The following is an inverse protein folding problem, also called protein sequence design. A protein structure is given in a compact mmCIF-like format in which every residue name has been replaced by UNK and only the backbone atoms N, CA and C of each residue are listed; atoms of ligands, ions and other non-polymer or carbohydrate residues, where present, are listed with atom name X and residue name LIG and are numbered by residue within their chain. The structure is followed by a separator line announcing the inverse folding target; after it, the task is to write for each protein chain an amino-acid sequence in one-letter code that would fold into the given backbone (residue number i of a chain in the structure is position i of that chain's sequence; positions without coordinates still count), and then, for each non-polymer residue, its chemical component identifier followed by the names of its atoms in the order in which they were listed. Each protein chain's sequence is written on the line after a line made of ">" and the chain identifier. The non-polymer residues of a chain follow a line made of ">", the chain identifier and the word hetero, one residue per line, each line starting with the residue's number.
data_IF_266945848351
#
_entry.id   IF_266945848351
#
_cell.length_a   1.000
_cell.length_b   1.000
_cell.length_c   1.000
_cell.angle_alpha   90.00
_cell.angle_beta   90.00
_cell.angle_gamma   90.00
#
_symmetry.space_group_name_H-M   'P 1'
#
loop_
_entity.id
_entity.type
_entity.pdbx_description
1 polymer ?
#
# COMPACT_ATOMS: atom_id res chain seq x y z
N UNK A 1 -4.38 -13.04 -28.86
CA UNK A 1 -4.31 -14.16 -27.89
C UNK A 1 -4.50 -13.52 -26.34
N UNK A 2 -5.42 -13.58 -25.40
CA UNK A 2 -5.78 -13.34 -24.56
C UNK A 2 -4.13 -13.59 -23.68
N UNK A 3 -4.10 -13.12 -22.40
CA UNK A 3 -3.26 -12.59 -21.75
C UNK A 3 -3.01 -13.79 -20.64
N UNK A 4 -2.21 -14.21 -20.22
CA UNK A 4 -2.11 -15.35 -19.48
C UNK A 4 -3.13 -15.51 -17.80
N UNK A 5 -2.57 -14.48 -17.38
CA UNK A 5 -3.95 -13.89 -16.17
C UNK A 5 -5.29 -14.04 -16.42
N UNK A 6 -5.91 -13.82 -17.54
CA UNK A 6 -6.90 -14.30 -17.62
C UNK A 6 -7.32 -15.38 -16.77
N UNK A 7 -6.87 -16.37 -17.34
CA UNK A 7 -7.44 -17.94 -16.63
C UNK A 7 -6.62 -18.43 -15.46
N UNK A 8 -5.20 -17.51 -14.81
CA UNK A 8 -5.21 -17.57 -13.57
C UNK A 8 -6.12 -17.05 -12.80
N UNK A 9 -6.80 -15.61 -13.06
CA UNK A 9 -7.89 -15.31 -12.81
C UNK A 9 -9.56 -16.41 -12.38
N UNK A 10 -9.66 -16.80 -13.42
CA UNK A 10 -10.94 -17.86 -13.85
C UNK A 10 -10.29 -19.42 -12.39
N UNK A 11 -9.56 -19.35 -13.12
CA UNK A 11 -9.05 -20.42 -11.61
C UNK A 11 -9.05 -20.40 -10.76
N UNK A 12 -8.26 -19.21 -9.93
CA UNK A 12 -8.75 -18.70 -8.70
C UNK A 12 -10.27 -18.36 -7.95
N UNK A 13 -11.65 -17.71 -8.71
CA UNK A 13 -12.56 -17.42 -8.72
C UNK A 13 -13.12 -18.95 -8.91
N UNK A 14 -13.00 -20.11 -9.64
CA UNK A 14 -13.49 -21.42 -9.52
C UNK A 14 -13.04 -22.45 -7.88
N UNK A 15 -11.80 -21.77 -7.77
CA UNK A 15 -11.06 -22.73 -6.72
C UNK A 15 -11.88 -22.42 -5.33
N UNK A 16 -12.97 -21.75 -5.50
CA UNK A 16 -13.91 -21.37 -4.30
C UNK A 16 -14.87 -22.39 -4.13
N UNK A 17 -14.64 -23.56 -3.72
CA UNK A 17 -15.76 -24.73 -3.38
C UNK A 17 -16.47 -24.07 -2.44
N UNK A 18 -16.92 -23.52 -1.64
CA UNK A 18 -18.17 -22.97 -0.45
C UNK A 18 -19.20 -22.42 -1.50
N UNK A 19 -18.95 -21.76 -2.27
CA UNK A 19 -19.46 -20.51 -2.83
C UNK A 19 -19.33 -20.41 -4.32
N UNK A 20 -19.88 -21.81 -4.77
CA UNK A 20 -19.58 -21.47 -6.90
C UNK A 20 -20.03 -20.74 -7.49
N UNK A 21 -19.47 -20.15 -8.67
CA UNK A 21 -19.86 -18.90 -9.65
C UNK A 21 -19.47 -19.51 -10.74
N UNK A 22 -20.38 -19.00 -11.60
CA UNK A 22 -20.63 -18.35 -12.94
C UNK A 22 -19.41 -17.69 -13.22
N UNK A 23 -18.33 -18.30 -14.30
CA UNK A 23 -17.41 -17.27 -14.22
C UNK A 23 -17.78 -16.96 -16.31
N UNK A 24 -18.26 -15.64 -16.73
CA UNK A 24 -18.37 -15.21 -17.94
C UNK A 24 -17.07 -14.43 -18.61
N UNK A 25 -16.37 -14.58 -19.92
CA UNK A 25 -15.57 -13.96 -20.42
C UNK A 25 -15.69 -13.59 -21.28
N UNK A 26 -15.83 -11.83 -21.40
CA UNK A 26 -16.24 -10.73 -22.21
C UNK A 26 -14.94 -10.61 -23.28
N UNK A 27 -15.02 -11.25 -23.92
CA UNK A 27 -13.75 -11.03 -25.45
C UNK A 27 -14.34 -10.28 -26.36
N UNK A 28 -13.64 -9.41 -26.30
CA UNK A 28 -14.00 -7.50 -26.83
C UNK A 28 -12.40 -7.74 -27.88
N UNK A 29 -11.05 -8.40 -27.60
CA UNK A 29 -10.26 -8.15 -28.07
C UNK A 29 -10.08 -7.63 -29.68
N UNK A 30 -10.70 -7.64 -30.82
CA UNK A 30 -11.01 -7.08 -31.64
C UNK A 30 -11.08 -5.92 -31.85
N UNK A 31 -12.07 -5.54 -30.55
CA UNK A 31 -12.06 -3.87 -30.78
C UNK A 31 -11.23 -3.51 -29.80
N UNK A 32 -10.41 -4.25 -28.86
CA UNK A 32 -9.17 -3.46 -28.11
C UNK A 32 -7.96 -3.31 -28.41
N UNK A 33 -8.13 -4.32 -29.58
CA UNK A 33 -6.42 -4.66 -30.68
C UNK A 33 -6.84 -3.14 -31.91
N UNK A 34 -7.12 -2.02 -31.19
CA UNK A 34 -6.94 -1.13 -31.98
C UNK A 34 -5.95 0.39 -31.96
N UNK A 35 -6.11 1.51 -32.00
CA UNK A 35 -5.34 2.25 -31.91
C UNK A 35 -5.98 2.62 -30.86
N UNK A 36 -5.25 3.63 -29.58
CA UNK A 36 -5.95 3.46 -28.21
C UNK A 36 -6.61 4.22 -28.34
N UNK A 37 -6.83 5.26 -28.95
CA UNK A 37 -8.35 6.28 -28.83
C UNK A 37 -9.66 5.50 -29.72
N UNK A 38 -9.25 4.84 -30.95
CA UNK A 38 -10.10 3.98 -31.09
C UNK A 38 -11.10 2.55 -30.09
N UNK A 39 -9.95 2.33 -29.37
CA UNK A 39 -10.08 1.32 -28.26
C UNK A 39 -11.03 2.02 -27.31
N UNK A 40 -10.59 3.09 -27.12
CA UNK A 40 -11.23 4.03 -25.82
C UNK A 40 -12.83 4.37 -26.27
N UNK A 41 -13.05 4.85 -27.21
CA UNK A 41 -14.11 4.89 -27.86
C UNK A 41 -15.08 3.49 -28.00
N UNK A 42 -14.35 2.52 -28.52
CA UNK A 42 -15.08 0.96 -28.00
C UNK A 42 -15.73 0.63 -26.98
N UNK A 43 -14.73 1.22 -25.93
CA UNK A 43 -15.59 0.69 -24.47
C UNK A 43 -16.73 0.56 -24.20
N UNK A 44 -17.53 2.23 -24.79
CA UNK A 44 -18.90 2.30 -24.91
C UNK A 44 -19.73 1.05 -25.87
N UNK A 45 -19.34 0.81 -26.66
CA UNK A 45 -19.95 -0.21 -27.74
C UNK A 45 -19.81 -1.69 -26.91
N UNK A 46 -18.65 -1.73 -26.02
CA UNK A 46 -18.68 -3.00 -25.89
C UNK A 46 -19.47 -3.34 -24.05
N UNK A 47 -19.74 -2.10 -23.61
CA UNK A 47 -20.15 -2.20 -22.28
C UNK A 47 -21.75 -1.82 -22.29
N UNK A 48 -21.80 -1.56 -23.68
CA UNK A 48 -23.70 -1.52 -24.38
C UNK A 48 -24.06 -3.51 -24.59
N UNK A 49 -23.15 -3.57 -25.26
CA UNK A 49 -23.17 -5.05 -25.47
C UNK A 49 -23.35 -5.90 -24.26
N UNK A 50 -22.68 -5.68 -23.48
CA UNK A 50 -22.07 -6.71 -21.83
C UNK A 50 -23.92 -6.28 -21.24
N UNK A 51 -24.10 -4.98 -20.98
CA UNK A 51 -25.71 -4.60 -20.59
C UNK A 51 -26.53 -5.56 -20.92
N UNK A 52 -26.80 -5.62 -22.42
CA UNK A 52 -27.75 -6.05 -23.17
C UNK A 52 -27.72 -7.87 -22.85
N UNK A 53 -26.47 -8.38 -23.08
CA UNK A 53 -26.69 -9.62 -22.12
C UNK A 53 -26.80 -9.66 -21.11
N UNK A 54 -26.52 -9.33 -19.66
CA UNK A 54 -26.99 -9.28 -18.39
C UNK A 54 -28.73 -8.94 -18.27
N UNK A 55 -29.05 -8.24 -19.63
CA UNK A 55 -30.68 -7.69 -19.39
C UNK A 55 -31.44 -9.22 -19.92
N UNK A 56 -30.81 -9.63 -20.96
CA UNK A 56 -31.24 -10.91 -21.80
C UNK A 56 -31.64 -12.15 -20.59
N UNK A 57 -29.91 -11.92 -19.80
CA UNK A 57 -30.03 -13.01 -18.52
C UNK A 57 -31.50 -13.06 -17.96
N UNK A 58 -31.32 -11.46 -17.58
CA UNK A 58 -32.71 -11.42 -16.22
C UNK A 58 -33.44 -11.49 -16.32
N UNK A 59 -34.05 -11.63 -18.27
CA UNK A 59 -35.41 -12.05 -18.81
C UNK A 59 -35.15 -12.94 -18.81
N UNK A 60 -34.85 -13.72 -19.20
CA UNK A 60 -34.77 -15.45 -19.74
C UNK A 60 -34.38 -16.16 -18.41
N UNK A 61 -33.93 -16.27 -17.53
CA UNK A 61 -33.19 -16.93 -16.87
C UNK A 61 -33.71 -16.51 -15.50
N UNK A 62 -34.48 -15.27 -15.25
CA UNK A 62 -34.84 -14.62 -13.83
C UNK A 62 -33.48 -14.36 -12.88
N UNK A 63 -32.94 -13.79 -13.57
CA UNK A 63 -31.20 -14.08 -12.55
C UNK A 63 -31.35 -12.46 -12.11
N UNK A 64 -30.95 -12.07 -10.93
CA UNK A 64 -30.55 -10.85 -10.30
C UNK A 64 -29.40 -10.81 -10.44
N UNK A 65 -29.43 -9.23 -11.42
CA UNK A 65 -28.49 -8.47 -11.97
C UNK A 65 -27.91 -8.15 -10.36
N UNK A 66 -28.18 -8.20 -8.65
CA UNK A 66 -27.82 -8.03 -7.77
C UNK A 66 -26.52 -8.92 -7.75
N UNK A 67 -26.88 -10.28 -8.44
CA UNK A 67 -25.47 -11.46 -7.80
C UNK A 67 -24.41 -11.14 -8.92
N UNK A 68 -24.62 -10.14 -9.79
CA UNK A 68 -23.46 -9.76 -10.93
C UNK A 68 -22.05 -9.49 -10.46
N UNK A 69 -21.37 -9.73 -10.15
CA UNK A 69 -19.49 -8.79 -10.08
C UNK A 69 -19.01 -8.96 -11.99
N UNK A 70 -18.53 -7.62 -11.97
CA UNK A 70 -18.02 -7.19 -13.27
C UNK A 70 -16.96 -7.12 -12.45
N UNK A 71 -15.50 -7.94 -13.25
CA UNK A 71 -14.05 -7.70 -12.99
C UNK A 71 -13.42 -7.00 -14.18
N UNK A 72 -13.25 -5.60 -14.20
CA UNK A 72 -12.70 -5.48 -15.49
C UNK A 72 -11.05 -4.41 -15.46
N UNK A 73 -10.31 -5.33 -16.36
CA UNK A 73 -8.67 -4.64 -16.05
C UNK A 73 -8.42 -3.46 -17.31
N UNK A 74 -7.35 -2.77 -17.13
CA UNK A 74 -7.37 -1.26 -17.82
C UNK A 74 -8.52 -0.63 -18.31
N UNK A 75 -8.72 -0.86 -19.98
CA UNK A 75 -9.86 -0.55 -20.71
C UNK A 75 -11.06 -1.04 -20.44
N UNK A 76 -10.74 -2.32 -19.47
CA UNK A 76 -12.32 -3.49 -18.86
C UNK A 76 -12.75 -2.81 -18.11
N UNK A 77 -12.26 -1.98 -17.49
CA UNK A 77 -12.90 -1.47 -16.09
C UNK A 77 -13.83 -0.42 -16.42
N UNK A 78 -13.68 -0.01 -17.42
CA UNK A 78 -14.59 1.39 -18.04
C UNK A 78 -15.99 0.94 -18.65
N UNK A 79 -15.16 -0.64 -19.20
CA UNK A 79 -16.16 -1.22 -19.68
C UNK A 79 -17.38 -1.62 -18.89
N UNK A 80 -16.90 -2.21 -17.34
CA UNK A 80 -17.61 -2.68 -16.83
C UNK A 80 -18.62 -1.77 -16.55
N UNK A 81 -17.92 -0.10 -15.78
CA UNK A 81 -18.31 1.19 -15.60
C UNK A 81 -19.98 1.67 -16.62
N UNK A 82 -19.55 1.32 -17.80
CA UNK A 82 -20.74 1.79 -18.89
C UNK A 82 -21.24 0.70 -18.92
N UNK A 83 -21.29 -0.73 -18.18
CA UNK A 83 -21.86 -1.65 -18.54
C UNK A 83 -23.20 -1.75 -17.26
N UNK A 84 -22.69 -1.10 -16.69
CA UNK A 84 -23.73 -0.54 -14.91
C UNK A 84 -24.51 0.33 -15.41
N UNK A 85 -23.62 1.20 -16.15
CA UNK A 85 -24.37 2.73 -16.45
C UNK A 85 -25.74 2.33 -17.08
N UNK A 86 -25.22 2.16 -17.89
CA UNK A 86 -26.17 1.41 -19.24
C UNK A 86 -27.73 0.57 -19.08
N UNK A 87 -27.16 -0.31 -17.68
CA UNK A 87 -28.20 -1.18 -16.86
C UNK A 87 -29.54 -0.06 -16.73
N UNK A 88 -28.97 0.61 -15.86
CA UNK A 88 -29.54 1.49 -15.20
C UNK A 88 -30.93 1.19 -14.41
N UNK A 89 -32.00 2.52 -13.85
CA UNK A 89 -32.77 1.76 -13.29
C UNK A 89 -32.60 2.02 -11.52
N UNK A 90 -34.06 0.88 -11.15
CA UNK A 90 -33.39 1.17 -9.55
C UNK A 90 -32.77 -0.31 -8.91
N UNK A 91 -32.42 -1.08 -10.05
CA UNK A 91 -31.98 -2.22 -10.09
C UNK A 91 -30.98 -2.33 -10.40
N UNK A 92 -29.61 -2.32 -9.45
CA UNK A 92 -28.09 -1.61 -10.02
C UNK A 92 -27.47 -3.33 -10.05
N UNK A 93 -26.25 -3.51 -10.88
CA UNK A 93 -25.30 -4.38 -10.95
C UNK A 93 -24.81 -4.68 -9.01
N UNK A 94 -24.50 -5.92 -9.44
CA UNK A 94 -23.96 -5.87 -7.61
C UNK A 94 -22.46 -5.57 -7.39
N UNK A 95 -21.64 -6.16 -8.04
CA UNK A 95 -20.53 -5.27 -8.19
C UNK A 95 -19.39 -4.79 -8.52
N UNK A 96 -19.12 -3.76 -9.07
CA UNK A 96 -17.86 -3.86 -10.02
C UNK A 96 -16.65 -3.50 -9.08
N UNK A 97 -15.36 -4.25 -9.93
CA UNK A 97 -14.16 -4.31 -9.43
C UNK A 97 -13.43 -3.65 -10.52
N UNK A 98 -12.70 -2.93 -10.82
CA UNK A 98 -11.83 -1.88 -11.11
C UNK A 98 -10.37 -2.17 -11.10
N UNK A 99 -9.79 -2.95 -11.83
CA UNK A 99 -8.42 -3.26 -11.84
C UNK A 99 -7.21 -2.19 -12.59
N UNK A 100 -6.74 -1.59 -11.88
CA UNK A 100 -5.70 -0.36 -12.68
C UNK A 100 -6.43 0.52 -13.96
N UNK A 101 -7.71 0.93 -13.83
CA UNK A 101 -8.73 1.25 -14.65
C UNK A 101 -7.63 2.76 -15.85
N UNK A 102 -7.95 2.44 -17.13
CA UNK A 102 -7.03 3.65 -17.33
C UNK A 102 -6.99 4.96 -17.80
N UNK A 103 -6.21 5.59 -17.34
CA UNK A 103 -6.49 6.91 -17.09
C UNK A 103 -6.08 7.97 -18.11
N UNK A 104 -5.29 7.60 -19.98
CA UNK A 104 -5.59 8.35 -20.51
C UNK A 104 -6.77 8.92 -21.35
N UNK A 105 -7.21 9.47 -21.32
CA UNK A 105 -8.79 10.22 -21.97
C UNK A 105 -10.16 9.76 -21.29
N UNK A 106 -9.77 9.20 -20.01
CA UNK A 106 -10.95 9.00 -18.91
C UNK A 106 -9.89 10.09 -17.37
N UNK A 107 -9.38 10.45 -16.85
CA UNK A 107 -9.01 11.07 -16.14
C UNK A 107 -9.74 12.82 -16.36
N UNK A 108 -9.81 12.80 -15.16
CA UNK A 108 -10.63 14.69 -15.12
C UNK A 108 -11.96 14.22 -15.88
N UNK A 109 -12.59 13.20 -16.52
CA UNK A 109 -13.48 13.07 -17.15
C UNK A 109 -14.99 13.02 -16.35
N UNK A 110 -16.18 13.54 -16.92
CA UNK A 110 -17.35 13.06 -16.08
C UNK A 110 -17.65 11.39 -15.42
N UNK A 111 -18.48 11.49 -14.44
CA UNK A 111 -18.72 10.24 -13.84
C UNK A 111 -19.43 9.44 -14.68
N UNK A 112 -20.63 10.11 -16.01
CA UNK A 112 -20.58 9.41 -17.33
C UNK A 112 -19.86 8.64 -18.41
N UNK A 113 -18.57 9.28 -17.95
CA UNK A 113 -17.64 8.85 -19.39
C UNK A 113 -16.46 7.92 -18.89
N UNK A 114 -16.46 7.37 -17.54
CA UNK A 114 -15.94 6.61 -17.35
C UNK A 114 -16.47 5.68 -16.10
N UNK A 115 -15.52 5.06 -15.40
CA UNK A 115 -15.68 4.37 -13.90
C UNK A 115 -15.98 5.07 -13.01
N UNK A 116 -17.40 5.37 -12.71
CA UNK A 116 -17.86 5.79 -11.23
C UNK A 116 -18.69 4.69 -10.15
N UNK A 117 -18.95 5.36 -8.95
CA UNK A 117 -19.42 4.49 -7.90
C UNK A 117 -21.01 4.52 -7.96
N UNK A 118 -21.68 5.29 -9.27
CA UNK A 118 -23.06 4.74 -9.60
C UNK A 118 -23.20 3.76 -10.44
N UNK A 119 -21.75 2.85 -10.52
CA UNK A 119 -22.19 2.10 -11.73
C UNK A 119 -22.75 0.93 -11.77
N UNK A 120 -22.55 0.85 -10.24
CA UNK A 120 -23.22 -0.70 -9.35
C UNK A 120 -23.69 -0.39 -7.82
N UNK A 121 -24.36 -1.18 -6.88
CA UNK A 121 -24.64 -1.30 -5.64
C UNK A 121 -22.88 -1.09 -5.34
N UNK A 122 -21.88 -1.70 -5.50
CA UNK A 122 -20.81 -1.59 -4.78
C UNK A 122 -19.53 -1.36 -5.94
N UNK A 123 -18.59 -0.60 -5.81
CA UNK A 123 -17.44 -0.12 -6.30
C UNK A 123 -16.46 -0.08 -5.97
N UNK A 124 -15.58 -0.98 -6.56
CA UNK A 124 -14.02 -0.95 -5.58
C UNK A 124 -12.81 -0.99 -6.89
N UNK A 125 -11.86 -0.45 -6.75
CA UNK A 125 -10.88 0.17 -7.57
C UNK A 125 -9.46 -0.26 -7.29
N UNK A 126 -8.31 -0.96 -7.64
CA UNK A 126 -7.24 -0.73 -7.28
C UNK A 126 -5.88 -0.18 -8.07
N UNK A 127 -5.55 0.86 -7.97
CA UNK A 127 -4.47 1.50 -8.76
C UNK A 127 -3.54 1.20 -8.23
N UNK A 128 -2.27 0.55 -9.53
CA UNK A 128 -1.24 0.24 -9.35
C UNK A 128 -0.13 1.00 -10.24
N UNK A 129 -0.71 1.77 -11.04
CA UNK A 129 -0.08 2.60 -11.95
C UNK A 129 -0.06 4.08 -12.50
N UNK A 130 -0.46 5.11 -11.26
CA UNK A 130 -1.25 6.16 -11.94
C UNK A 130 -0.49 7.41 -11.71
N UNK A 131 1.26 7.22 -11.46
CA UNK A 131 2.03 7.99 -11.37
C UNK A 131 2.69 8.30 -12.96
N UNK A 132 3.22 9.24 -13.49
CA UNK A 132 3.74 9.32 -14.33
C UNK A 132 5.25 9.50 -14.24
N UNK A 133 5.81 8.28 -14.83
CA UNK A 133 7.52 8.41 -14.78
C UNK A 133 7.89 8.36 -16.53
N UNK A 134 8.66 9.81 -16.72
CA UNK A 134 9.11 9.92 -18.42
C UNK A 134 8.02 10.04 -19.05
N UNK A 135 6.86 10.78 -18.56
CA UNK A 135 5.45 10.92 -18.81
C UNK A 135 4.25 10.03 -19.37
N UNK A 136 4.75 8.50 -18.79
CA UNK A 136 4.34 7.41 -19.06
C UNK A 136 3.62 7.13 -17.63
N UNK A 137 2.38 7.64 -17.50
CA UNK A 137 0.90 7.02 -16.83
C UNK A 137 0.54 6.25 -17.30
N UNK A 138 -0.42 4.50 -17.01
CA UNK A 138 -1.48 4.16 -17.98
C UNK A 138 -2.57 4.11 -16.75
N UNK A 139 -2.61 3.98 -15.77
CA UNK A 139 -3.39 4.14 -14.66
C UNK A 139 -4.08 5.34 -14.13
N UNK A 140 -5.68 5.00 -14.19
CA UNK A 140 -6.55 6.77 -13.49
C UNK A 140 -6.16 6.50 -12.18
N UNK A 141 -5.49 7.89 -11.79
CA UNK A 141 -5.56 8.70 -10.11
C UNK A 141 -6.21 8.67 -10.00
N UNK A 142 -7.51 9.66 -10.25
CA UNK A 142 -8.78 10.23 -9.51
C UNK A 142 -9.55 8.69 -9.08
N UNK A 143 -10.14 8.86 -8.02
CA UNK A 143 -10.85 7.93 -7.20
C UNK A 143 -11.93 7.29 -7.94
N UNK A 144 -12.83 6.18 -8.60
CA UNK A 144 -13.81 6.02 -9.43
C UNK A 144 -14.81 4.75 -8.62
N UNK A 145 -14.01 4.63 -7.56
CA UNK A 145 -15.43 3.45 -6.39
C UNK A 145 -15.36 3.98 -5.47
N UNK A 146 -16.13 3.54 -4.43
CA UNK A 146 -16.61 3.61 -3.47
C UNK A 146 -15.10 3.34 -2.18
N UNK A 147 -14.69 2.47 -2.41
CA UNK A 147 -13.18 2.34 -2.15
C UNK A 147 -12.21 2.37 -3.05
N UNK A 148 -11.18 3.18 -3.18
CA UNK A 148 -10.01 3.16 -4.03
C UNK A 148 -8.61 2.94 -3.27
N UNK A 149 -8.38 1.69 -3.12
CA UNK A 149 -7.16 1.32 -3.04
C UNK A 149 -5.82 1.53 -3.71
N UNK A 150 -4.70 2.69 -3.33
CA UNK A 150 -3.58 2.56 -3.93
C UNK A 150 -2.31 1.90 -2.96
N UNK A 151 -2.19 0.06 -3.46
CA UNK A 151 -0.91 -0.21 -2.81
C UNK A 151 0.38 0.43 -3.23
N UNK A 152 1.08 0.98 -2.61
CA UNK A 152 2.76 1.24 -2.75
C UNK A 152 2.44 2.55 -3.18
N UNK A 153 1.43 3.03 -2.77
CA UNK A 153 1.04 4.82 -3.12
C UNK A 153 0.24 4.57 -4.77
N UNK A 154 0.29 3.65 -4.95
CA UNK A 154 -0.40 3.63 -6.43
C UNK A 154 0.46 4.11 -7.45
N UNK A 155 2.17 4.34 -7.59
CA UNK A 155 2.58 4.72 -8.35
C UNK A 155 3.60 3.86 -9.47
N UNK A 156 4.66 2.55 -8.06
CA UNK A 156 4.76 1.41 -8.96
C UNK A 156 4.54 0.63 -8.14
N UNK A 157 4.98 -0.64 -8.30
CA UNK A 157 4.65 -1.74 -7.80
C UNK A 157 5.98 -2.30 -7.11
N UNK A 158 6.76 -2.58 -5.94
CA UNK A 158 7.72 -3.44 -5.32
C UNK A 158 7.99 -4.47 -6.92
N UNK A 159 8.92 -4.81 -7.52
CA UNK A 159 9.23 -5.76 -8.34
C UNK A 159 9.37 -5.61 -9.67
N UNK A 160 8.80 -4.67 -9.88
CA UNK A 160 8.54 -3.43 -11.42
C UNK A 160 9.65 -2.53 -11.47
N UNK A 161 10.30 -2.79 -11.11
CA UNK A 161 11.32 -0.62 -10.99
C UNK A 161 12.15 -0.58 -12.01
N UNK A 162 12.02 0.35 -13.06
CA UNK A 162 12.88 0.98 -13.82
C UNK A 162 14.12 0.74 -13.60
N UNK A 163 14.99 0.72 -12.21
CA UNK A 163 16.41 0.01 -12.15
C UNK A 163 16.36 -1.39 -12.65
N UNK A 164 15.59 -2.31 -13.38
CA UNK A 164 15.46 -3.54 -13.68
C UNK A 164 15.12 -3.37 -15.26
N UNK A 165 15.10 -2.25 -15.98
CA UNK A 165 15.23 -1.45 -17.47
C UNK A 165 16.33 -1.42 -17.63
N UNK A 166 17.75 -1.39 -17.06
CA UNK A 166 18.99 -1.47 -17.43
C UNK A 166 19.18 -2.43 -17.75
N UNK A 167 19.00 -3.85 -16.51
CA UNK A 167 19.23 -5.03 -17.10
C UNK A 167 18.06 -5.75 -18.36
N UNK A 168 17.17 -4.90 -18.41
CA UNK A 168 16.01 -5.17 -19.26
C UNK A 168 16.08 -5.10 -20.81
N UNK A 169 16.74 -3.83 -20.61
CA UNK A 169 17.24 -3.00 -22.13
C UNK A 169 18.47 -3.95 -22.49
N UNK A 170 19.27 -4.55 -21.55
CA UNK A 170 20.60 -4.68 -22.21
C UNK A 170 20.62 -6.49 -22.18
N UNK A 171 19.34 -7.24 -22.14
CA UNK A 171 18.51 -8.41 -22.65
C UNK A 171 17.16 -8.29 -23.63
N UNK A 172 16.31 -7.07 -24.00
CA UNK A 172 15.31 -6.92 -24.16
C UNK A 172 15.06 -5.72 -25.60
N UNK A 173 16.54 -5.00 -25.15
CA UNK A 173 15.58 -3.27 -26.03
C UNK A 173 14.69 -2.81 -25.49
N UNK A 174 14.60 -1.82 -26.28
CA UNK A 174 13.50 -0.97 -26.19
C UNK A 174 12.01 -1.62 -25.45
N UNK A 175 12.00 -2.79 -25.97
CA UNK A 175 11.11 -4.19 -25.41
C UNK A 175 10.50 -3.86 -24.23
N UNK A 176 11.61 -3.26 -23.03
CA UNK A 176 11.60 -3.46 -22.03
C UNK A 176 10.37 -2.12 -21.22
N UNK A 177 10.76 -1.36 -21.90
CA UNK A 177 9.30 -0.29 -21.09
C UNK A 177 7.99 -0.77 -21.40
N UNK A 178 7.97 -1.55 -22.57
CA UNK A 178 6.52 -2.07 -22.73
C UNK A 178 6.75 -3.05 -21.34
N UNK A 179 7.34 -3.82 -21.11
CA UNK A 179 7.16 -5.05 -20.13
C UNK A 179 6.84 -4.33 -18.88
N UNK A 180 7.88 -3.50 -18.79
CA UNK A 180 8.17 -2.68 -17.18
C UNK A 180 6.65 -1.87 -16.67
N UNK A 181 6.14 -1.26 -17.81
CA UNK A 181 4.31 -0.80 -17.57
C UNK A 181 3.27 -1.68 -17.44
N UNK A 182 3.86 -2.82 -17.73
CA UNK A 182 2.72 -4.36 -17.74
C UNK A 182 3.04 -4.49 -16.79
N UNK A 183 3.89 -4.93 -15.98
CA UNK A 183 4.51 -5.11 -14.73
C UNK A 183 3.66 -4.45 -13.77
N UNK A 184 3.87 -3.26 -13.90
CA UNK A 184 2.88 -2.63 -12.73
C UNK A 184 1.49 -2.44 -13.15
N UNK A 185 1.16 -2.11 -14.24
CA UNK A 185 -0.35 -2.09 -14.13
C UNK A 185 -0.80 -3.79 -14.18
N UNK A 186 -0.24 -4.67 -14.37
CA UNK A 186 -1.37 -6.19 -14.45
C UNK A 186 -1.03 -6.35 -12.55
N UNK A 187 -0.29 -5.86 -11.79
CA UNK A 187 -0.08 -6.04 -10.73
C UNK A 187 -1.34 -6.21 -10.12
N UNK A 188 -2.38 -4.96 -10.34
CA UNK A 188 -3.95 -4.93 -9.59
C UNK A 188 -4.88 -6.41 -9.98
N UNK A 189 -4.43 -6.90 -11.34
CA UNK A 189 -5.10 -8.57 -11.53
C UNK A 189 -4.54 -9.37 -10.56
N UNK A 190 -2.86 -9.25 -10.35
CA UNK A 190 -1.98 -10.38 -9.19
C UNK A 190 -2.43 -9.89 -7.89
N UNK A 191 -3.04 -9.02 -7.39
CA UNK A 191 -3.16 -8.90 -5.96
C UNK A 191 -4.74 -9.13 -5.65
N UNK A 192 -5.40 -8.63 -6.80
CA UNK A 192 -6.81 -9.42 -7.29
C UNK A 192 -6.92 -11.09 -6.63
N UNK A 193 -6.10 -11.04 -7.22
CA UNK A 193 -5.85 -13.35 -7.96
C UNK A 193 -5.66 -13.43 -5.92
N UNK A 194 -4.32 -12.86 -5.44
CA UNK A 194 -3.50 -13.36 -4.35
C UNK A 194 -4.86 -13.46 -3.11
N UNK A 195 -5.86 -12.32 -2.94
CA UNK A 195 -7.09 -12.18 -2.11
C UNK A 195 -7.64 -13.13 -2.33
N UNK A 196 -8.13 -13.69 -3.53
CA UNK A 196 -9.08 -14.86 -3.61
C UNK A 196 -8.04 -16.18 -3.27
N UNK A 197 -7.04 -16.40 -3.31
CA UNK A 197 -6.08 -17.94 -3.49
C UNK A 197 -5.55 -17.95 -1.67
N UNK A 198 -5.56 -16.58 -1.23
CA UNK A 198 -5.37 -16.31 0.02
C UNK A 198 -5.66 -15.96 1.29
N UNK A 199 -7.36 -16.48 1.36
CA UNK A 199 -8.45 -16.43 2.31
C UNK A 199 -8.00 -15.70 3.56
N UNK A 200 -7.12 -16.70 4.24
CA UNK A 200 -6.71 -16.45 5.40
C UNK A 200 -5.52 -15.53 5.63
N UNK A 201 -4.72 -14.91 4.69
CA UNK A 201 -4.24 -14.06 4.32
C UNK A 201 -4.20 -12.42 3.32
N UNK A 202 -5.41 -11.91 3.80
CA UNK A 202 -5.90 -10.84 3.48
C UNK A 202 -5.05 -9.39 3.86
N UNK A 203 -4.73 -8.53 3.11
CA UNK A 203 -4.29 -7.66 2.87
C UNK A 203 -4.78 -6.73 3.10
N UNK A 204 -4.60 -5.71 4.30
CA UNK A 204 -5.10 -4.44 4.90
C UNK A 204 -4.83 -3.28 4.70
N UNK A 205 -5.69 -2.39 4.14
CA UNK A 205 -5.57 -1.01 3.98
C UNK A 205 -6.08 0.13 4.78
N UNK A 206 -5.59 1.09 4.88
CA UNK A 206 -5.81 2.19 5.70
C UNK A 206 -6.48 3.53 5.01
N UNK A 207 -7.10 4.11 5.38
CA UNK A 207 -7.79 5.05 5.31
C UNK A 207 -6.74 6.42 5.46
N UNK A 208 -6.17 7.38 4.38
CA UNK A 208 -5.01 8.30 4.57
C UNK A 208 -5.45 9.36 3.62
N UNK A 209 -5.03 10.46 3.85
CA UNK A 209 -5.29 11.59 2.71
C UNK A 209 -4.03 11.52 1.97
N UNK A 210 -2.76 10.72 1.46
CA UNK A 210 -2.00 10.73 0.72
C UNK A 210 -0.44 9.65 1.22
N UNK A 211 0.24 8.89 0.24
CA UNK A 211 1.15 8.08 0.83
C UNK A 211 2.07 8.77 1.40
N UNK A 212 2.72 10.01 1.55
CA UNK A 212 3.54 10.65 2.44
C UNK A 212 3.16 10.29 4.40
N UNK A 213 1.75 11.06 3.98
CA UNK A 213 1.15 10.37 5.77
C UNK A 213 0.62 9.43 5.89
N UNK A 214 1.12 8.43 5.07
CA UNK A 214 0.47 6.68 5.53
C UNK A 214 2.31 6.50 5.74
N UNK A 215 3.62 6.89 5.17
CA UNK A 215 4.22 6.23 5.25
C UNK A 215 5.02 7.09 6.26
N UNK A 216 4.63 7.97 7.20
CA UNK A 216 4.53 8.69 8.53
C UNK A 216 3.93 7.56 9.27
N UNK A 217 3.03 6.86 9.31
CA UNK A 217 2.58 5.19 10.28
C UNK A 217 1.34 6.31 10.75
N UNK A 218 0.77 7.37 10.06
CA UNK A 218 -0.24 8.03 10.60
C UNK A 218 -1.84 7.56 10.58
N UNK A 219 -1.64 6.75 10.08
CA UNK A 219 -3.02 6.23 9.03
C UNK A 219 -4.16 4.83 9.79
N UNK A 220 -2.75 4.35 10.65
CA UNK A 220 -3.20 3.11 10.42
C UNK A 220 -4.27 2.42 11.39
N UNK A 221 -5.29 3.11 11.65
CA UNK A 221 -6.33 3.22 12.48
C UNK A 221 -7.86 2.59 11.47
N UNK A 222 -8.34 1.48 12.20
CA UNK A 222 -9.64 0.69 11.74
C UNK A 222 -11.09 1.13 12.00
N UNK A 223 -10.79 2.09 13.33
CA UNK A 223 -11.87 2.68 13.95
C UNK A 223 -12.80 3.12 12.47
N UNK A 224 -14.08 3.37 12.82
CA UNK A 224 -15.63 3.87 11.75
C UNK A 224 -15.11 3.76 10.43
N UNK A 225 -14.76 2.52 9.75
CA UNK A 225 -14.44 1.72 8.81
C UNK A 225 -13.31 2.80 8.23
N UNK A 226 -12.13 3.12 8.94
CA UNK A 226 -11.01 3.58 8.22
C UNK A 226 -9.78 2.68 7.35
N UNK A 227 -10.21 1.58 7.96
CA UNK A 227 -9.86 0.12 7.49
C UNK A 227 -10.59 -0.82 6.27
N UNK A 228 -10.20 -0.93 5.19
CA UNK A 228 -10.62 -2.36 4.58
C UNK A 228 -9.76 -3.58 4.49
N UNK A 229 -10.15 -5.05 3.42
CA UNK A 229 -9.52 -5.75 2.89
C UNK A 229 -9.23 -5.83 1.56
N UNK A 230 -8.27 -5.74 1.16
CA UNK A 230 -8.00 -5.02 -0.33
C UNK A 230 -8.18 -6.82 -0.98
N UNK A 231 -9.12 -6.52 -2.51
CA UNK A 231 -9.69 -7.54 -3.06
C UNK A 231 -11.16 -8.18 -2.76
N UNK A 232 -11.11 -9.35 -3.34
CA UNK A 232 -12.14 -10.25 -2.89
C UNK A 232 -13.28 -9.81 -2.08
N UNK A 233 -12.72 -10.10 -0.45
CA UNK A 233 -13.50 -9.95 0.72
C UNK A 233 -13.76 -8.86 1.13
N UNK A 234 -13.66 -7.52 0.74
CA UNK A 234 -13.36 -6.18 1.07
C UNK A 234 -15.22 -6.40 1.80
N UNK A 235 -15.14 -4.96 2.40
CA UNK A 235 -16.55 -5.31 3.32
C UNK A 235 -17.00 -4.25 2.11
N UNK A 236 -18.44 -4.66 1.79
CA UNK A 236 -19.37 -3.38 1.21
C UNK A 236 -20.18 -2.38 1.45
N UNK A 237 -19.50 -1.60 1.94
CA UNK A 237 -19.90 -0.35 2.88
C UNK A 237 -20.55 0.78 1.63
N UNK A 238 -21.49 0.92 1.67
CA UNK A 238 -21.71 2.45 0.93
C UNK A 238 -21.18 3.58 2.31
N UNK A 239 -20.48 4.75 1.49
CA UNK A 239 -20.54 5.86 1.77
C UNK A 239 -20.80 7.41 0.85
N UNK A 240 -20.84 8.26 1.58
CA UNK A 240 -21.16 9.14 0.58
C UNK A 240 -20.01 9.94 -0.39
N UNK A 241 -18.81 9.66 0.23
CA UNK A 241 -17.75 10.03 -0.43
C UNK A 241 -16.54 8.59 -0.70
N UNK A 242 -16.31 8.76 -1.69
CA UNK A 242 -14.93 7.52 -2.06
C UNK A 242 -14.18 7.63 -0.97
N UNK A 243 -13.86 6.55 -0.61
CA UNK A 243 -11.89 6.66 0.30
C UNK A 243 -11.05 5.98 -0.25
N UNK A 244 -9.99 7.07 0.03
CA UNK A 244 -8.56 6.49 -0.34
C UNK A 244 -7.70 5.45 0.58
N UNK A 245 -7.29 4.22 0.16
CA UNK A 245 -6.77 3.67 1.18
C UNK A 245 -5.70 3.23 0.40
N UNK A 246 -4.79 2.87 1.74
CA UNK A 246 -2.99 2.62 1.19
C UNK A 246 -2.49 1.28 1.97
N UNK A 247 -1.95 0.72 1.85
CA UNK A 247 -1.25 0.02 1.98
C UNK A 247 0.39 -0.39 1.05
N UNK A 248 1.22 -1.09 1.64
CA UNK A 248 2.04 -1.03 1.09
C UNK A 248 2.06 -3.03 1.50
N UNK A 249 2.81 -3.58 0.30
CA UNK A 249 3.07 -4.95 -0.68
C UNK A 249 4.10 -5.71 -0.56
N UNK A 250 4.38 -6.78 -0.66
CA UNK A 250 5.47 -7.59 -1.00
C UNK A 250 5.96 -6.78 -2.50
N UNK A 251 6.85 -8.07 -3.24
CA UNK A 251 7.36 -7.63 -4.70
C UNK A 251 6.53 -9.20 -5.07
N UNK A 252 6.62 -9.86 -4.16
CA UNK A 252 5.72 -11.48 -4.88
C UNK A 252 4.81 -12.08 -4.04
N UNK A 253 4.06 -12.85 -4.50
CA UNK A 253 3.13 -13.48 -3.63
C UNK A 253 3.37 -14.22 -3.24
N UNK A 254 2.87 -14.57 -1.51
CA UNK A 254 1.93 -14.10 -1.29
C UNK A 254 2.20 -12.33 -1.01
N UNK A 255 1.35 -11.31 -1.15
CA UNK A 255 1.99 -10.00 -1.16
C UNK A 255 1.52 -9.78 -0.22
N UNK A 256 0.97 -9.89 0.99
CA UNK A 256 0.76 -9.68 2.48
C UNK A 256 2.22 -9.04 3.47
N UNK A 257 2.13 -8.23 4.06
CA UNK A 257 2.39 -7.64 4.99
C UNK A 257 2.27 -7.04 5.94
N UNK A 258 2.78 -6.74 7.10
CA UNK A 258 2.23 -6.35 8.19
C UNK A 258 2.60 -4.95 8.74
N UNK A 259 1.91 -4.27 8.94
CA UNK A 259 2.15 -2.77 9.49
C UNK A 259 2.22 -2.25 10.44
N UNK A 260 3.70 -1.96 10.79
CA UNK A 260 4.20 -1.35 12.37
C UNK A 260 3.91 0.42 12.27
N UNK A 261 3.20 1.16 13.12
CA UNK A 261 3.59 2.56 13.13
C UNK A 261 4.45 2.51 14.92
N UNK A 262 5.70 3.28 14.30
CA UNK A 262 6.89 3.58 15.56
C UNK A 262 6.25 5.16 16.12
N UNK A 263 6.48 5.38 17.12
CA UNK A 263 6.75 6.84 17.77
C UNK A 263 8.16 6.79 18.98
N UNK A 264 8.86 7.26 18.18
CA UNK A 264 10.05 8.15 19.08
C UNK A 264 9.93 9.10 19.57
N UNK A 265 10.40 9.49 20.76
CA UNK A 265 10.40 10.76 21.53
C UNK A 265 12.24 11.07 21.61
N UNK A 266 12.99 12.22 21.51
CA UNK A 266 14.40 12.27 21.52
C UNK A 266 14.19 13.70 22.59
N UNK A 267 14.89 13.32 23.43
CA UNK A 267 14.89 14.82 24.30
C UNK A 267 15.91 15.46 24.39
N UNK A 268 16.94 15.22 23.60
CA UNK A 268 18.48 16.16 23.42
C UNK A 268 18.59 16.63 22.13
N UNK A 269 19.32 17.74 22.18
CA UNK A 269 19.95 18.81 21.22
C UNK A 269 20.94 18.17 20.20
N UNK A 270 21.73 17.87 19.42
CA UNK A 270 22.93 17.74 18.81
C UNK A 270 23.42 19.11 18.32
N UNK A 271 24.50 19.64 18.66
CA UNK A 271 24.84 20.78 18.60
C UNK A 271 25.37 21.25 17.07
N UNK A 272 25.19 19.80 16.15
CA UNK A 272 24.99 19.72 14.73
C UNK A 272 23.94 19.26 14.26
N UNK A 273 23.07 19.59 13.11
CA UNK A 273 22.43 18.66 12.67
C UNK A 273 22.89 17.23 12.14
N UNK A 274 23.45 16.23 12.57
CA UNK A 274 23.76 15.27 12.13
C UNK A 274 22.40 14.20 11.28
N UNK A 275 22.72 13.68 10.34
CA UNK A 275 21.39 12.82 9.80
C UNK A 275 22.24 11.71 10.65
N UNK A 276 21.31 11.02 11.12
CA UNK A 276 21.94 9.65 12.00
C UNK A 276 20.66 8.77 11.17
N UNK A 277 22.19 7.55 11.04
CA UNK A 277 21.16 6.06 10.54
C UNK A 277 20.96 5.18 11.89
N UNK A 278 19.60 5.02 11.89
CA UNK A 278 19.00 3.85 12.88
C UNK A 278 18.75 2.30 12.05
N UNK A 279 19.04 1.44 12.81
CA UNK A 279 18.57 0.32 12.68
C UNK A 279 18.14 -0.10 13.49
N UNK A 280 16.77 -1.15 13.44
CA UNK A 280 16.25 -1.83 14.50
C UNK A 280 15.80 -3.36 14.40
N UNK A 281 16.11 -3.76 15.47
CA UNK A 281 15.93 -5.14 15.59
C UNK A 281 14.36 -5.73 16.36
N UNK A 282 13.46 -6.50 16.11
CA UNK A 282 12.16 -6.75 16.21
C UNK A 282 11.83 -7.89 16.38
N UNK A 283 12.21 -8.61 17.86
CA UNK A 283 11.97 -9.60 18.59
C UNK A 283 10.41 -9.55 19.06
N UNK A 284 9.55 -10.77 18.25
CA UNK A 284 8.23 -10.78 18.50
C UNK A 284 8.34 -12.61 19.14
N UNK A 285 6.75 -12.71 19.75
CA UNK A 285 6.50 -14.62 19.95
C UNK A 285 7.39 -15.60 18.82
N UNK A 286 6.66 -15.29 17.45
CA UNK A 286 7.11 -16.24 16.36
C UNK A 286 7.97 -16.24 15.85
N UNK A 287 8.83 -15.11 15.14
CA UNK A 287 9.63 -14.84 15.21
C UNK A 287 10.33 -13.58 15.17
N UNK A 288 11.62 -13.63 14.77
CA UNK A 288 12.40 -12.04 14.58
C UNK A 288 12.77 -11.57 13.73
N UNK A 289 12.98 -10.21 13.35
CA UNK A 289 13.81 -9.24 12.36
C UNK A 289 14.43 -8.11 12.43
N UNK A 290 16.04 -8.51 11.82
CA UNK A 290 17.02 -7.84 12.69
C UNK A 290 17.58 -6.97 11.68
N UNK A 291 18.26 -5.80 11.59
CA UNK A 291 18.83 -4.66 11.16
C UNK A 291 17.93 -3.80 10.19
N UNK A 292 16.63 -3.75 10.72
CA UNK A 292 15.94 -2.84 9.90
C UNK A 292 16.47 -1.38 9.50
N UNK A 293 16.49 -0.94 8.56
CA UNK A 293 17.37 0.66 8.69
C UNK A 293 16.05 1.80 8.72
N UNK A 294 16.20 2.41 9.23
CA UNK A 294 15.47 4.02 9.68
C UNK A 294 15.83 5.44 9.23
N UNK A 295 14.85 5.83 8.22
CA UNK A 295 15.77 6.80 7.58
C UNK A 295 14.88 8.19 8.50
N UNK A 296 15.15 9.10 9.36
CA UNK A 296 14.71 10.13 9.62
C UNK A 296 14.49 11.46 8.75
N UNK A 297 13.72 11.82 7.75
CA UNK A 297 13.87 12.68 6.78
C UNK A 297 14.01 14.18 7.06
N UNK A 298 14.17 14.37 8.25
CA UNK A 298 14.79 16.05 9.48
C UNK A 298 15.92 15.50 10.08
N UNK A 299 16.89 16.44 10.60
CA UNK A 299 17.70 15.88 10.98
C UNK A 299 17.24 15.64 12.83
N UNK A 300 17.91 15.90 14.02
CA UNK A 300 17.30 15.34 15.18
C UNK A 300 17.10 16.34 15.78
N UNK A 301 15.79 17.00 15.93
CA UNK A 301 15.42 18.28 16.71
C UNK A 301 15.26 18.03 18.18
N UNK A 302 15.75 18.39 19.00
CA UNK A 302 14.56 18.08 20.27
C UNK A 302 13.77 18.29 20.84
N UNK A 303 13.47 17.47 21.63
CA UNK A 303 11.31 17.56 21.87
C UNK A 303 10.66 17.05 21.15
N UNK A 304 11.23 16.80 19.67
CA UNK A 304 10.26 16.45 18.93
C UNK A 304 9.88 14.99 18.83
N UNK A 305 8.35 14.62 18.47
CA UNK A 305 8.17 13.09 18.15
C UNK A 305 8.08 12.68 16.77
N UNK A 306 9.07 11.57 16.56
CA UNK A 306 9.28 11.27 15.10
C UNK A 306 8.05 9.84 15.25
N UNK A 307 7.69 9.66 14.02
CA UNK A 307 6.59 8.74 13.36
C UNK A 307 7.26 8.34 11.67
N UNK A 308 6.63 7.39 12.52
CA UNK A 308 7.50 6.35 11.11
C UNK A 308 6.33 4.80 10.75
N UNK A 309 6.53 4.13 9.66
CA UNK A 309 6.33 2.95 9.30
C UNK A 309 7.08 2.17 9.24
N UNK A 310 6.94 0.84 9.11
CA UNK A 310 7.75 -0.11 9.52
C UNK A 310 6.34 -1.07 9.13
N UNK A 311 7.14 -2.05 8.12
CA UNK A 311 6.33 -2.94 7.43
C UNK A 311 6.91 -4.08 7.68
N UNK A 312 6.78 -5.35 7.58
CA UNK A 312 7.28 -7.30 7.43
C UNK A 312 6.90 -8.05 6.83
N UNK A 313 7.41 -8.86 6.63
CA UNK A 313 6.92 -9.94 5.64
C UNK A 313 6.10 -11.22 5.86
N UNK A 314 6.61 -11.14 7.39
CA UNK A 314 6.63 -12.17 7.42
C UNK A 314 5.41 -11.69 9.51
N UNK A 315 4.69 -12.83 9.80
CA UNK A 315 4.11 -12.77 11.48
C UNK A 315 4.88 -12.96 12.54
N UNK A 316 5.70 -11.81 13.40
CA UNK A 316 6.67 -12.21 13.90
C UNK A 316 5.50 -12.35 15.05
N UNK A 317 4.17 -12.37 15.27
CA UNK A 317 3.28 -12.60 16.28
C UNK A 317 2.91 -11.29 17.44
N UNK A 318 3.44 -11.59 18.52
CA UNK A 318 3.32 -10.24 19.39
C UNK A 318 4.21 -9.53 19.75
N UNK A 319 4.93 -8.30 19.79
CA UNK A 319 5.93 -7.72 19.80
C UNK A 319 6.60 -7.60 20.82
N UNK A 320 7.57 -8.45 21.37
CA UNK A 320 8.03 -9.06 23.23
C UNK A 320 9.47 -7.40 23.33
N UNK A 321 10.47 -7.10 22.11
CA UNK A 321 11.42 -6.99 22.27
C UNK A 321 11.86 -5.74 21.31
N UNK A 322 12.88 -4.43 21.45
CA UNK A 322 12.97 -4.11 20.15
C UNK A 322 14.58 -3.73 20.88
N UNK A 323 15.45 -3.66 19.84
CA UNK A 323 16.97 -3.39 20.31
C UNK A 323 16.93 -2.20 19.01
N UNK A 324 17.87 -0.82 19.30
CA UNK A 324 17.54 0.37 18.67
C UNK A 324 19.14 0.49 18.68
N UNK A 325 19.48 0.44 17.43
CA UNK A 325 20.94 0.67 17.18
C UNK A 325 21.36 1.59 16.41
N UNK A 326 22.24 3.10 16.90
CA UNK A 326 22.84 4.07 16.08
C UNK A 326 23.62 3.92 15.15
N UNK A 327 23.92 3.74 13.93
CA UNK A 327 24.92 3.30 13.15
C UNK A 327 25.92 4.24 13.35
N UNK A 328 26.80 3.75 12.49
CA UNK A 328 28.00 5.13 12.33
C UNK A 328 27.99 5.67 10.82
N UNK A 329 27.93 6.96 10.70
CA UNK A 329 27.78 7.44 9.14
C UNK A 329 29.49 7.33 8.49
N UNK A 330 29.76 6.63 7.39
CA UNK A 330 30.39 6.41 6.97
C UNK A 330 31.47 7.40 6.27
N UNK A 331 30.25 8.65 5.96
CA UNK A 331 30.72 10.19 5.18
C UNK A 331 31.92 11.18 6.83
N UNK A 332 31.19 10.84 7.90
CA UNK A 332 32.22 11.40 9.34
C UNK A 332 33.02 10.70 9.30
N UNK A 333 33.03 9.36 9.07
CA UNK A 333 34.64 8.72 9.62
C UNK A 333 35.77 8.75 8.40
N UNK A 334 35.98 8.99 7.25
CA UNK A 334 36.40 9.89 6.78
C UNK A 334 36.84 10.88 6.65
N UNK A 335 35.87 12.31 6.50
CA UNK A 335 35.69 13.76 7.30
C UNK A 335 37.13 13.61 7.93
N UNK A 336 37.15 13.22 9.11
CA UNK A 336 37.38 13.04 10.56
C UNK A 336 38.37 12.34 10.44
N UNK A 337 39.07 11.06 9.87
CA UNK A 337 40.46 11.15 9.57
C UNK A 337 41.26 12.05 8.71
N UNK A 338 40.79 12.76 7.89
CA UNK A 338 41.50 13.85 7.34
C UNK A 338 41.45 15.11 8.71
N UNK A 339 40.65 15.59 9.54
CA UNK A 339 41.40 16.32 10.15
C UNK A 339 42.10 16.11 11.58
N UNK A 340 42.05 14.68 11.82
CA UNK A 340 42.77 14.85 12.89
C UNK A 340 44.22 14.61 12.56
N UNK A 341 44.62 14.37 11.48
CA UNK A 341 45.97 14.69 11.24
C UNK A 341 46.33 15.91 10.82
N UNK A 342 45.63 16.94 10.43
CA UNK A 342 46.26 18.51 10.43
C UNK A 342 45.96 19.17 12.09
N UNK A 343 45.11 18.34 13.07
CA UNK A 343 45.17 19.20 14.18
C UNK A 343 45.54 18.34 15.50
N UNK A 344 46.93 18.38 16.08
CA UNK A 344 47.48 17.32 17.08
C UNK A 344 46.87 16.97 18.52
N UNK A 345 46.31 18.53 19.14
CA UNK A 345 45.42 19.21 20.18
C UNK A 345 44.47 19.45 20.00
N UNK A 346 43.56 18.92 19.27
CA UNK A 346 41.86 19.00 19.39
C UNK A 346 41.41 18.18 20.39
N UNK A 347 40.20 18.96 21.60
CA UNK A 347 39.70 18.18 22.14
C UNK A 347 38.36 17.15 21.66
N UNK A 348 38.57 15.60 22.42
CA UNK A 348 37.63 15.22 21.58
C UNK A 348 36.34 15.62 21.32
N UNK A 349 35.85 15.15 20.26
CA UNK A 349 34.41 15.74 20.47
C UNK A 349 33.05 15.01 21.28
N UNK A 350 32.66 15.97 22.13
CA UNK A 350 31.94 15.13 22.85
C UNK A 350 30.75 14.76 21.96
N UNK A 351 30.58 13.95 21.57
CA UNK A 351 29.10 13.05 21.34
C UNK A 351 28.07 13.70 22.37
N UNK A 352 26.96 14.32 22.15
CA UNK A 352 26.10 14.63 22.54
C UNK A 352 25.01 13.45 22.82
N UNK A 353 24.91 12.59 23.54
CA UNK A 353 24.18 10.90 23.28
C UNK A 353 22.81 11.48 23.04
N UNK A 354 21.83 10.78 22.45
CA UNK A 354 20.45 10.75 22.08
C UNK A 354 19.49 10.81 23.41
N UNK A 355 18.61 11.37 24.08
CA UNK A 355 18.05 10.59 25.10
C UNK A 355 16.84 10.06 24.45
N UNK A 356 16.20 8.45 24.58
CA UNK A 356 15.35 7.69 24.19
C UNK A 356 15.25 6.92 25.42
N UNK A 357 13.65 7.74 25.76
CA UNK A 357 12.67 7.02 26.88
C UNK A 357 11.84 6.16 26.72
N UNK A 358 10.97 6.49 25.87
CA UNK A 358 10.06 5.46 25.37
C UNK A 358 10.07 5.48 23.49
N UNK A 359 9.52 3.68 23.25
CA UNK A 359 9.23 3.52 22.21
C UNK A 359 7.49 3.24 22.25
N UNK A 360 7.11 3.93 21.44
CA UNK A 360 5.63 3.48 21.42
C UNK A 360 4.75 3.14 20.00
N UNK A 361 4.53 1.43 20.19
CA UNK A 361 4.25 0.80 18.73
C UNK A 361 2.53 0.74 18.42
N UNK A 362 1.89 0.95 17.33
CA UNK A 362 0.86 0.49 16.51
C UNK A 362 0.66 -0.36 16.10
N UNK A 363 0.49 -1.93 16.17
CA UNK A 363 -0.06 -2.90 15.48
C UNK A 363 -0.74 -2.33 14.52
N UNK A 364 -0.95 -2.39 12.96
CA UNK A 364 -1.97 -2.50 12.14
C UNK A 364 -3.29 -3.23 11.76
N UNK A 365 -2.37 -4.47 11.59
CA UNK A 365 -3.54 -5.86 11.84
C UNK A 365 -4.45 -6.20 12.49
N UNK A 366 -3.85 -6.16 13.83
CA UNK A 366 -4.50 -6.26 15.16
C UNK A 366 -4.99 -5.31 16.10
N UNK A 367 -4.66 -4.18 15.64
CA UNK A 367 -5.14 -2.82 16.30
C UNK A 367 -4.34 -2.61 17.47
N UNK A 368 -3.28 -3.38 18.36
CA UNK A 368 -2.47 -2.89 19.76
C UNK A 368 -2.04 -2.03 19.71
N UNK A 369 -2.05 -1.78 20.59
CA UNK A 369 -0.91 -0.91 21.02
C UNK A 369 -0.04 -0.71 22.19
N UNK A 370 1.28 -0.86 22.14
CA UNK A 370 2.14 -1.31 23.08
C UNK A 370 3.44 -0.30 23.10
N UNK A 371 3.81 0.02 24.53
CA UNK A 371 4.89 0.93 24.87
C UNK A 371 6.25 -0.12 25.24
N UNK A 372 7.51 0.63 24.97
CA UNK A 372 8.15 -0.26 25.12
C UNK A 372 8.96 1.14 26.09
N UNK A 373 10.03 0.26 26.97
CA UNK A 373 11.01 1.19 27.81
C UNK A 373 12.35 0.25 28.07
N UNK A 374 12.95 1.42 28.11
CA UNK A 374 14.56 0.79 28.17
C UNK A 374 14.85 -0.32 29.15
N UNK A 375 15.26 -1.42 29.11
CA UNK A 375 15.04 -2.43 29.90
C UNK A 375 16.27 -1.98 31.06
N UNK A 376 17.46 -1.07 31.10
CA UNK A 376 18.00 -0.76 32.14
C UNK A 376 17.27 1.18 32.20
N UNK A 377 16.85 1.06 33.56
CA UNK A 377 16.31 2.28 34.03
C UNK A 377 17.08 3.52 34.09
N UNK A 378 18.03 3.64 34.38
CA UNK A 378 19.63 4.91 34.37
C UNK A 378 19.83 4.99 33.36
N UNK A 379 20.10 3.99 32.29
CA UNK A 379 20.78 4.66 31.03
C UNK A 379 19.72 4.60 29.86
N UNK A 380 19.33 5.97 29.34
CA UNK A 380 19.18 6.96 28.78
C UNK A 380 19.32 7.21 27.69
N UNK A 381 20.58 7.70 28.04
CA UNK A 381 21.35 8.04 26.49
C UNK A 381 22.17 7.18 25.50
N UNK A 382 21.79 6.97 24.54
CA UNK A 382 22.20 6.44 23.32
C UNK A 382 23.40 7.34 22.58
N UNK A 383 24.36 6.31 22.68
CA UNK A 383 25.71 6.79 22.16
C UNK A 383 25.78 6.22 20.78
N UNK A 384 26.29 6.71 19.43
CA UNK A 384 27.13 6.20 18.57
C UNK A 384 27.60 4.80 18.27
N UNK A 385 27.06 4.26 17.69
CA UNK A 385 27.57 2.43 17.73
C UNK A 385 27.43 2.08 18.98
N UNK A 386 26.08 2.36 19.77
CA UNK A 386 25.74 1.48 20.84
C UNK A 386 24.62 0.76 19.87
N UNK A 387 23.98 -0.36 20.57
CA UNK A 387 22.52 -0.75 20.78
C UNK A 387 22.32 -0.90 22.03
N UNK A 388 20.81 -0.64 21.83
CA UNK A 388 19.83 -0.88 23.28
C UNK A 388 18.60 -1.42 23.17
N UNK A 389 18.26 -2.10 24.02
CA UNK A 389 17.26 -3.35 23.94
C UNK A 389 15.64 -2.30 24.96
N UNK A 390 14.95 -2.57 24.26
CA UNK A 390 13.66 -1.75 24.94
C UNK A 390 12.42 -3.25 24.93
N UNK A 391 11.99 -3.05 26.01
CA UNK A 391 11.44 -4.25 26.69
C UNK A 391 9.68 -3.72 26.95
N UNK A 392 8.67 -3.85 26.20
CA UNK A 392 7.39 -4.37 26.71
C UNK A 392 6.98 -3.44 28.23
N UNK A 393 6.38 -2.42 28.29
CA UNK A 393 5.85 -1.77 30.00
C UNK A 393 4.99 -1.03 29.54
N UNK A 394 4.13 -0.90 30.90
CA UNK A 394 2.89 -0.05 31.58
C UNK A 394 3.05 1.22 31.89
N UNK A 395 2.73 2.37 30.54
CA UNK A 395 3.30 3.37 31.11
C UNK A 395 1.48 4.01 31.81
N UNK A 396 2.12 3.43 33.38
CA UNK A 396 0.64 4.13 34.05
C UNK A 396 0.56 5.61 33.92
N UNK A 397 -0.75 6.23 33.00
CA UNK A 397 -0.92 7.66 33.51
C UNK A 397 -1.38 8.61 34.64
N UNK A 398 -1.29 7.48 35.55
CA UNK A 398 -1.70 8.35 36.83
C UNK A 398 -0.66 8.96 37.82
N UNK A 399 0.71 9.20 37.30
CA UNK A 399 1.91 9.63 38.17
C UNK A 399 2.12 11.54 37.90
N UNK A 400 0.76 11.70 36.74
CA UNK A 400 1.34 13.58 36.67
C UNK A 400 -0.25 14.33 37.45
N UNK A 401 -0.92 13.68 38.17
CA UNK A 401 -1.62 14.64 38.98
C UNK A 401 -1.52 14.52 40.46
N UNK A 402 -0.45 14.23 41.34
CA UNK A 402 -0.24 14.89 42.88
C UNK A 402 1.20 15.64 42.94
N UNK A 403 1.42 16.61 43.23
CA UNK A 403 2.14 17.71 43.93
C UNK A 403 1.81 19.65 43.20
N UNK A 404 0.60 19.52 43.39
CA UNK A 404 0.75 21.01 43.53
C UNK A 404 -0.93 21.44 44.61
N UNK A 405 -0.46 21.41 45.56
CA UNK A 405 -1.82 22.06 46.30
C UNK A 405 -0.76 22.45 47.90
#
# INVERSE_FOLDING_TARGET
>A
MLESWVWQMVAALKSRTAQPVNVGLADWITLAYRHYTIAVRNTRIVGQEVAAFLRWLEVTAQFSRSNVHLIGYSLGAHVSGFAGSYIGGKHKIGRITGLDAAGPLFEGTSPSDRLSPDDANFVDAIHTFTQEHMGLSVGIKQPVGHYDFYPNGGSFQPGCHFLELYKHIAQHGLNAISQTIKCAHERSVHLFIDSLLHDHMQSMAYQCSDMDSFSQGLCLSCKKGRCNTLGYHIRQERHSKSKKLFLVTRAQSPFKVYHYQFKIQFINQIDKPVEPTFTMSLLGTKEERQKIPITLGEGIISNKTYSFLITLDLDIGELIMIRFKWENSAVWANIWNTVQTIIPWGTKPHYSGLVLKTIRVKAGETQQRMTFCSEITDDLLLHPTQEKTFVKCEVNSKKSKRKIR
#
